data_IF_946616327820
#
_entry.id   IF_946616327820
#
_cell.length_a   1.000
_cell.length_b   1.000
_cell.length_c   1.000
_cell.angle_alpha   90.00
_cell.angle_beta   90.00
_cell.angle_gamma   90.00
#
_symmetry.space_group_name_H-M   'P 1'
#
loop_
_entity.id
_entity.type
_entity.pdbx_description
1 polymer ?
#
# COMPACT_ATOMS: atom_id res chain seq x y z
N UNK A 1 20.87 1.94 15.87
CA UNK A 1 19.42 1.22 16.17
C UNK A 1 18.24 2.68 15.54
N UNK A 2 16.99 2.30 15.51
CA UNK A 2 16.16 3.63 15.83
C UNK A 2 16.01 4.00 14.32
N UNK A 3 15.87 3.49 13.25
CA UNK A 3 16.21 4.25 11.75
C UNK A 3 15.25 3.50 10.61
N UNK A 4 14.53 2.51 10.95
CA UNK A 4 13.43 1.54 10.46
C UNK A 4 12.06 2.55 11.10
N UNK A 5 11.46 2.23 10.25
CA UNK A 5 9.86 2.89 10.16
C UNK A 5 8.71 1.98 9.91
N UNK A 6 8.10 1.59 10.60
CA UNK A 6 6.54 0.49 10.10
C UNK A 6 5.42 0.97 10.73
N UNK A 7 4.30 0.65 10.12
CA UNK A 7 3.30 1.11 10.64
C UNK A 7 3.16 0.15 11.74
N UNK A 8 2.72 1.08 13.09
CA UNK A 8 1.78 0.35 14.07
C UNK A 8 0.86 -0.58 13.78
N UNK A 9 0.95 -2.05 13.78
CA UNK A 9 0.02 -3.15 13.67
C UNK A 9 -1.14 -3.30 14.51
N UNK A 10 -1.19 -2.24 15.46
CA UNK A 10 -2.45 -2.85 16.65
C UNK A 10 -3.54 -1.62 16.17
N UNK A 11 -2.83 -0.27 15.68
CA UNK A 11 -3.20 0.88 15.76
C UNK A 11 -3.56 1.25 14.45
N UNK A 12 -3.28 0.48 13.21
CA UNK A 12 -3.28 1.08 11.83
C UNK A 12 -3.76 -0.73 10.57
N UNK A 13 -4.83 -0.56 10.51
CA UNK A 13 -5.55 -1.54 9.68
C UNK A 13 -4.83 -2.09 8.61
N UNK A 14 -4.55 -1.25 7.45
CA UNK A 14 -3.71 -1.26 6.56
C UNK A 14 -2.50 -2.01 6.83
N UNK A 15 -1.61 -1.64 8.08
CA UNK A 15 -0.23 -1.64 8.44
C UNK A 15 -0.31 -3.72 8.79
N UNK A 16 -1.33 -3.64 9.58
CA UNK A 16 -1.80 -5.07 9.86
C UNK A 16 -2.20 -5.82 9.01
N UNK A 17 -2.58 -5.68 7.86
CA UNK A 17 -3.07 -6.09 6.47
C UNK A 17 -1.98 -6.68 5.77
N UNK A 18 -0.41 -5.65 5.52
CA UNK A 18 0.31 -5.34 4.86
C UNK A 18 1.22 -6.59 5.75
N UNK A 19 1.36 -6.58 7.02
CA UNK A 19 1.90 -7.56 7.64
C UNK A 19 1.52 -9.27 7.64
N UNK A 20 -0.02 -9.12 7.62
CA UNK A 20 -0.19 -10.59 7.91
C UNK A 20 0.09 -10.88 6.34
N UNK A 21 -0.28 -10.14 5.11
CA UNK A 21 -0.08 -10.58 4.16
C UNK A 21 1.96 -11.18 3.72
N UNK A 22 2.74 -10.64 4.12
CA UNK A 22 4.16 -10.55 3.72
C UNK A 22 4.37 -12.11 4.99
N UNK A 23 3.92 -12.54 5.86
CA UNK A 23 3.91 -13.56 6.84
C UNK A 23 3.58 -14.42 5.64
N UNK A 24 2.50 -14.64 4.82
CA UNK A 24 1.99 -15.58 4.10
C UNK A 24 3.03 -16.11 2.81
N UNK A 25 3.34 -14.74 2.33
CA UNK A 25 4.21 -14.78 0.69
C UNK A 25 5.86 -14.74 1.52
N UNK A 26 6.00 -14.36 2.10
CA UNK A 26 7.72 -14.43 2.79
C UNK A 26 8.36 -15.64 3.40
N UNK A 27 8.83 -16.40 3.02
CA UNK A 27 9.78 -17.54 3.72
C UNK A 27 11.09 -16.83 4.69
N UNK A 28 11.31 -16.03 4.38
CA UNK A 28 11.97 -15.04 5.41
C UNK A 28 11.53 -13.99 6.56
N UNK A 29 10.63 -14.06 6.30
CA UNK A 29 9.40 -13.02 7.53
C UNK A 29 9.76 -13.07 8.39
N UNK A 30 9.98 -14.50 9.00
CA UNK A 30 10.81 -14.90 10.79
C UNK A 30 12.43 -14.45 10.75
N UNK A 31 13.08 -13.90 9.58
CA UNK A 31 14.31 -13.34 9.87
C UNK A 31 14.09 -11.77 9.80
N UNK A 32 13.39 -11.34 8.99
CA UNK A 32 12.93 -9.94 9.03
C UNK A 32 12.26 -9.56 10.13
N UNK A 33 11.37 -10.21 10.99
CA UNK A 33 10.92 -9.68 12.64
C UNK A 33 12.26 -9.68 13.40
N UNK A 34 13.09 -10.69 13.36
CA UNK A 34 14.29 -10.31 13.93
C UNK A 34 15.06 -9.65 13.86
N UNK A 35 15.25 -8.79 12.53
CA UNK A 35 15.73 -7.74 12.71
C UNK A 35 15.17 -6.22 12.51
N UNK A 36 13.81 -6.70 12.61
CA UNK A 36 12.94 -5.31 13.04
C UNK A 36 13.52 -4.99 14.08
N UNK A 37 13.35 -6.07 15.20
CA UNK A 37 13.96 -6.36 17.01
C UNK A 37 14.69 -5.79 17.25
N UNK A 38 16.45 -6.32 16.06
CA UNK A 38 17.38 -5.99 16.79
C UNK A 38 17.79 -4.65 16.28
N UNK A 39 17.01 -3.81 15.33
CA UNK A 39 17.33 -2.77 15.07
C UNK A 39 16.42 -1.41 16.07
N UNK A 40 15.79 -2.26 16.46
CA UNK A 40 15.08 -1.18 17.44
C UNK A 40 13.81 -0.76 16.55
N UNK A 41 13.22 -1.07 15.57
CA UNK A 41 12.25 -0.37 14.29
C UNK A 41 11.06 0.26 15.15
N UNK A 42 10.84 1.22 14.72
CA UNK A 42 10.35 2.49 15.59
C UNK A 42 8.54 2.11 14.67
N UNK A 43 7.53 2.69 15.59
CA UNK A 43 6.09 2.23 14.95
C UNK A 43 5.29 3.35 15.13
N UNK A 44 4.59 3.87 13.94
CA UNK A 44 3.89 5.23 13.39
C UNK A 44 2.56 4.80 12.58
N UNK A 45 2.03 5.60 13.71
CA UNK A 45 0.58 5.54 12.82
C UNK A 45 -0.05 6.00 11.17
N UNK A 46 0.91 7.10 10.77
CA UNK A 46 0.39 7.38 9.63
C UNK A 46 1.55 7.16 8.61
N UNK A 47 1.58 6.94 7.34
CA UNK A 47 2.52 7.38 6.41
C UNK A 47 3.00 8.65 6.67
N UNK A 48 2.36 9.64 6.73
CA UNK A 48 3.10 10.75 6.34
C UNK A 48 3.89 10.69 7.31
N UNK A 49 4.25 10.89 8.53
CA UNK A 49 4.83 10.74 9.66
C UNK A 49 6.42 9.58 9.34
N UNK A 50 5.84 8.84 8.96
CA UNK A 50 7.18 7.83 8.55
C UNK A 50 7.94 8.63 7.02
N UNK A 51 7.08 9.30 6.32
CA UNK A 51 8.02 9.77 4.99
C UNK A 51 8.52 11.02 5.52
N UNK A 52 8.13 11.84 6.78
CA UNK A 52 8.58 12.86 6.92
C UNK A 52 9.91 13.17 7.98
N UNK A 53 9.92 11.29 8.92
CA UNK A 53 11.18 11.26 9.29
C UNK A 53 12.47 10.68 8.42
N UNK A 54 11.62 9.93 7.17
CA UNK A 54 12.84 9.90 6.06
C UNK A 54 13.58 11.12 5.67
N UNK A 55 12.66 11.91 5.12
CA UNK A 55 12.85 13.57 4.67
C UNK A 55 13.90 14.19 5.36
N UNK A 56 13.88 14.54 6.89
CA UNK A 56 14.68 14.79 7.75
C UNK A 56 15.76 13.85 8.37
N UNK A 57 16.22 12.69 7.50
CA UNK A 57 17.04 11.86 7.75
C UNK A 57 16.71 11.04 9.33
N UNK A 58 15.76 11.33 9.89
CA UNK A 58 15.49 10.30 11.34
C UNK A 58 15.41 8.92 10.82
N UNK A 59 14.96 8.63 9.67
CA UNK A 59 15.05 7.28 9.09
C UNK A 59 15.88 7.24 8.40
N UNK A 60 16.40 5.75 7.77
CA UNK A 60 16.70 5.24 6.57
C UNK A 60 15.96 4.56 5.92
N UNK A 61 15.10 3.79 6.77
CA UNK A 61 14.23 2.29 5.59
C UNK A 61 12.80 2.78 6.35
N UNK A 62 11.84 3.23 5.45
CA UNK A 62 10.07 2.85 5.97
C UNK A 62 9.60 1.55 5.03
N UNK A 63 8.95 1.33 5.76
CA UNK A 63 8.86 -0.20 4.94
C UNK A 63 7.19 -0.71 4.81
N UNK A 64 6.81 -1.19 3.75
CA UNK A 64 5.24 -1.28 3.88
C UNK A 64 4.59 0.05 3.54
N UNK A 65 5.31 1.04 3.08
CA UNK A 65 4.95 2.13 2.92
C UNK A 65 3.98 2.24 1.53
N UNK A 66 2.52 3.03 1.36
CA UNK A 66 1.71 2.55 0.17
C UNK A 66 2.61 3.77 -1.20
N UNK A 67 3.13 3.00 -1.86
CA UNK A 67 3.77 3.89 -3.27
C UNK A 67 3.08 5.25 -3.83
N UNK A 68 1.59 5.18 -3.27
CA UNK A 68 1.20 6.77 -4.13
C UNK A 68 1.63 7.65 -2.86
N UNK A 69 1.90 7.64 -1.85
CA UNK A 69 1.63 8.56 -0.85
C UNK A 69 3.91 8.74 -0.84
N UNK A 70 4.65 7.02 -1.03
CA UNK A 70 6.32 7.26 -1.03
C UNK A 70 6.82 8.22 -2.96
N UNK A 71 5.77 8.23 -3.41
CA UNK A 71 6.39 8.38 -4.80
C UNK A 71 5.55 10.04 -4.94
N UNK A 72 5.02 10.19 -4.53
CA UNK A 72 4.43 11.50 -4.26
C UNK A 72 5.42 12.51 -3.27
N UNK A 73 5.54 11.86 -2.37
CA UNK A 73 6.72 12.48 -1.47
C UNK A 73 8.10 12.53 -1.78
N UNK A 74 8.86 11.86 -2.48
CA UNK A 74 9.82 11.57 -3.00
C UNK A 74 10.15 11.93 -4.46
N UNK A 75 9.21 12.92 -5.19
CA UNK A 75 9.18 13.61 -5.94
C UNK A 75 9.46 15.32 -5.31
N UNK A 76 8.96 15.45 -3.60
CA UNK A 76 9.16 16.73 -3.42
C UNK A 76 10.43 16.54 -2.68
N UNK A 77 11.35 15.78 -2.41
CA UNK A 77 12.18 15.68 -1.31
C UNK A 77 13.26 14.44 -2.50
N UNK A 78 14.23 14.83 -2.39
CA UNK A 78 15.30 13.98 -3.79
C UNK A 78 16.21 13.24 -2.73
N UNK A 79 16.38 12.74 -1.63
CA UNK A 79 16.55 12.35 -0.73
C UNK A 79 15.96 11.16 -0.39
N UNK A 80 14.88 10.55 -0.71
CA UNK A 80 14.08 9.67 -0.89
C UNK A 80 13.78 8.88 -1.99
N UNK A 81 13.96 8.08 -1.96
CA UNK A 81 13.70 6.70 -3.28
C UNK A 81 12.26 5.67 -2.49
N UNK A 82 12.26 5.42 -3.93
CA UNK A 82 11.09 4.51 -3.37
C UNK A 82 11.39 2.85 -4.47
N UNK A 83 11.98 1.74 -3.63
CA UNK A 83 12.62 0.81 -3.69
C UNK A 83 11.31 -0.38 -3.64
N UNK A 84 11.17 -0.99 -4.76
CA UNK A 84 10.30 -2.20 -4.93
C UNK A 84 11.01 -3.47 -5.28
N UNK A 85 10.60 -4.36 -3.68
CA UNK A 85 11.56 -5.67 -3.95
C UNK A 85 10.97 -6.41 -5.19
N UNK A 86 12.44 -7.26 -5.42
CA UNK A 86 12.56 -7.98 -6.77
C UNK A 86 11.42 -9.27 -6.24
N UNK A 87 11.25 -10.12 -5.12
CA UNK A 87 10.81 -10.92 -4.62
C UNK A 87 9.19 -10.75 -5.06
N UNK A 88 8.91 -10.17 -5.05
CA UNK A 88 6.86 -9.64 -4.43
C UNK A 88 6.88 -8.49 -4.21
N UNK A 89 5.83 -7.42 -4.83
CA UNK A 89 5.20 -6.92 -4.39
C UNK A 89 3.71 -6.76 -4.05
N UNK A 90 3.41 -6.23 -3.06
CA UNK A 90 1.76 -6.85 -2.39
C UNK A 90 1.47 -5.45 -3.02
N UNK A 91 -0.05 -5.74 -3.28
CA UNK A 91 -0.54 -4.91 -4.28
C UNK A 91 -2.53 -4.91 -3.55
N UNK A 92 -2.98 -3.58 -3.13
CA UNK A 92 -3.73 -3.16 -2.32
C UNK A 92 -5.16 -2.69 -3.08
N UNK A 93 -5.99 -3.21 -3.30
CA UNK A 93 -7.20 -2.80 -4.28
C UNK A 93 -8.24 -2.25 -3.45
N UNK A 94 -8.69 -0.91 -3.59
CA UNK A 94 -9.08 0.33 -3.45
C UNK A 94 -10.69 -0.28 -3.87
N UNK A 95 -11.78 -0.33 -3.06
CA UNK A 95 -13.11 -0.34 -3.38
C UNK A 95 -13.72 0.18 -2.77
N UNK A 96 -14.77 0.79 -3.75
CA UNK A 96 -15.84 2.17 -3.58
C UNK A 96 -17.03 1.35 -3.55
N UNK A 97 -17.94 1.33 -2.62
CA UNK A 97 -19.18 1.16 -2.70
C UNK A 97 -20.21 1.92 -2.51
N UNK A 98 -21.51 1.54 -2.72
CA UNK A 98 -22.73 2.59 -2.40
C UNK A 98 -23.44 2.34 -1.23
N UNK A 99 -23.70 2.80 -0.04
CA UNK A 99 -24.46 2.53 0.85
C UNK A 99 -26.18 2.05 0.84
N UNK A 100 -26.84 1.33 1.11
CA UNK A 100 -28.13 1.01 0.83
C UNK A 100 -29.13 2.26 0.80
N UNK A 101 -28.78 3.29 1.64
CA UNK A 101 -29.23 3.94 2.10
C UNK A 101 -28.79 5.74 1.34
N UNK A 102 -28.19 5.42 0.13
CA UNK A 102 -27.22 6.62 -0.09
C UNK A 102 -28.66 7.29 -0.59
N UNK A 103 -28.65 8.92 -0.11
CA UNK A 103 -29.22 9.72 -0.86
C UNK A 103 -29.43 10.02 -2.19
N UNK A 104 -28.69 9.56 -2.88
CA UNK A 104 -28.12 10.30 -4.51
C UNK A 104 -27.77 8.81 -5.01
N UNK A 105 -28.20 7.65 -5.17
CA UNK A 105 -27.92 6.45 -5.76
C UNK A 105 -27.55 6.51 -7.26
N UNK A 106 -28.21 7.20 -8.04
CA UNK A 106 -27.94 7.64 -9.53
C UNK A 106 -26.60 8.30 -9.90
N UNK A 107 -26.47 9.18 -8.59
CA UNK A 107 -25.04 10.05 -8.66
C UNK A 107 -23.88 8.94 -8.34
N UNK A 108 -24.39 8.32 -7.23
CA UNK A 108 -23.28 7.48 -6.88
C UNK A 108 -22.78 6.39 -8.06
N UNK A 109 -23.82 6.07 -8.69
CA UNK A 109 -23.12 5.42 -9.63
C UNK A 109 -22.35 5.43 -10.95
N UNK A 110 -23.05 7.17 -11.61
CA UNK A 110 -22.56 7.54 -12.27
C UNK A 110 -21.34 8.03 -11.99
N UNK A 111 -20.57 8.11 -10.67
CA UNK A 111 -18.79 8.11 -10.27
C UNK A 111 -18.15 7.73 -10.69
N UNK A 112 -18.91 6.03 -10.01
CA UNK A 112 -18.26 4.60 -10.02
C UNK A 112 -18.41 4.48 -11.28
N UNK A 113 -19.50 4.63 -12.39
CA UNK A 113 -18.73 4.36 -13.70
C UNK A 113 -17.77 5.08 -14.32
N UNK A 114 -17.21 6.43 -13.89
CA UNK A 114 -16.22 7.15 -14.47
C UNK A 114 -14.95 6.89 -13.72
N UNK A 115 -14.99 6.23 -12.42
CA UNK A 115 -13.69 5.76 -11.91
C UNK A 115 -13.52 4.55 -12.59
N UNK A 116 -14.30 3.58 -12.96
CA UNK A 116 -13.52 2.56 -13.68
C UNK A 116 -13.36 2.74 -15.10
N UNK A 117 -14.03 4.25 -15.84
CA UNK A 117 -13.88 4.08 -17.14
C UNK A 117 -12.38 4.37 -17.59
N UNK A 118 -12.11 4.24 -18.56
CA UNK A 118 -10.69 4.87 -19.37
C UNK A 118 -10.10 5.71 -18.79
N UNK A 119 -10.95 6.54 -18.57
CA UNK A 119 -10.95 8.54 -19.10
C UNK A 119 -10.42 8.26 -17.15
N UNK A 120 -11.39 7.85 -16.46
CA UNK A 120 -11.26 7.90 -14.81
C UNK A 120 -9.97 7.45 -14.48
N UNK A 121 -9.49 6.27 -15.07
CA UNK A 121 -8.61 5.28 -14.48
C UNK A 121 -7.39 6.05 -15.44
N UNK A 122 -7.05 7.05 -16.30
CA UNK A 122 -6.37 8.20 -16.82
C UNK A 122 -6.15 9.47 -16.11
N UNK A 123 -7.28 9.52 -15.64
CA UNK A 123 -6.77 10.34 -14.67
C UNK A 123 -6.30 10.46 -13.07
N UNK A 124 -7.14 9.22 -12.70
CA UNK A 124 -6.52 9.11 -11.44
C UNK A 124 -5.00 8.61 -11.70
N UNK A 125 -4.36 7.81 -12.65
CA UNK A 125 -2.94 7.38 -12.84
C UNK A 125 -2.08 8.83 -12.81
N UNK A 126 -2.52 9.53 -13.55
CA UNK A 126 -2.21 11.17 -13.61
C UNK A 126 -1.57 12.13 -12.50
N UNK A 127 -3.03 12.34 -11.95
CA UNK A 127 -3.10 13.05 -10.64
C UNK A 127 -2.94 12.62 -9.23
N UNK A 128 -2.93 10.95 -9.40
CA UNK A 128 -2.80 10.17 -7.76
C UNK A 128 -1.58 9.45 -7.19
N UNK A 129 -1.00 9.30 -8.54
CA UNK A 129 -0.14 7.96 -8.40
C UNK A 129 -0.39 6.74 -8.25
N UNK A 130 -1.98 6.37 -8.18
CA UNK A 130 -2.20 4.97 -8.30
C UNK A 130 -2.06 4.18 -9.31
N UNK A 131 -1.72 2.75 -9.15
CA UNK A 131 -2.02 2.56 -10.33
C UNK A 131 -3.48 2.05 -10.86
N UNK A 132 -3.52 2.01 -12.65
CA UNK A 132 -4.99 1.99 -13.28
C UNK A 132 -4.94 0.41 -12.97
N UNK A 133 -6.40 -0.09 -13.19
CA UNK A 133 -6.59 -1.39 -12.99
C UNK A 133 -7.22 -1.74 -14.18
N UNK A 134 -6.94 -0.83 -15.15
CA UNK A 134 -8.16 -0.86 -16.70
C UNK A 134 -6.63 -0.84 -17.67
N UNK A 135 -6.64 -2.23 -18.13
CA UNK A 135 -5.50 -2.39 -19.11
C UNK A 135 -4.80 -1.82 -20.21
N UNK A 136 -5.61 -1.06 -20.90
CA UNK A 136 -5.46 -0.33 -21.74
C UNK A 136 -4.67 0.69 -20.96
N UNK A 137 -5.33 1.50 -20.15
CA UNK A 137 -4.73 2.77 -19.70
C UNK A 137 -3.54 2.61 -18.95
N UNK A 138 -2.97 1.22 -18.25
CA UNK A 138 -1.76 0.37 -18.01
C UNK A 138 -0.45 0.61 -19.34
N UNK A 139 -1.19 -0.29 -20.18
CA UNK A 139 -0.58 -0.36 -21.29
C UNK A 139 0.27 1.22 -21.76
N UNK A 140 -0.62 2.09 -21.97
CA UNK A 140 -0.22 3.44 -22.42
C UNK A 140 0.88 4.18 -21.55
N UNK A 141 0.61 3.73 -19.72
CA UNK A 141 1.00 4.56 -19.30
C UNK A 141 2.16 3.55 -18.27
N UNK A 142 3.81 3.40 -19.59
CA UNK A 142 4.76 2.18 -18.90
C UNK A 142 5.71 2.57 -18.07
N UNK A 143 5.38 3.80 -17.03
CA UNK A 143 6.04 4.15 -16.55
C UNK A 143 5.87 3.36 -14.90
N UNK A 144 4.46 3.16 -14.89
CA UNK A 144 4.37 2.88 -12.77
C UNK A 144 5.19 1.64 -12.48
N UNK A 145 4.80 0.46 -13.31
CA UNK A 145 5.39 -0.65 -12.78
C UNK A 145 6.38 -1.58 -13.56
N UNK A 146 7.59 -1.49 -13.60
CA UNK A 146 8.85 -2.00 -14.03
C UNK A 146 8.99 -3.29 -13.57
N UNK A 147 7.86 -3.79 -12.80
CA UNK A 147 7.75 -5.08 -12.01
C UNK A 147 6.84 -6.20 -13.00
N UNK A 148 7.67 -7.57 -13.13
CA UNK A 148 6.82 -8.67 -13.90
C UNK A 148 5.85 -9.00 -13.16
N UNK A 149 4.76 -9.01 -14.03
CA UNK A 149 3.26 -9.53 -13.66
C UNK A 149 3.48 -10.52 -12.36
N UNK A 150 4.62 -11.65 -12.38
CA UNK A 150 4.99 -13.18 -11.20
C UNK A 150 5.25 -12.41 -10.43
N UNK A 151 5.66 -11.20 -9.91
CA UNK A 151 5.76 -10.28 -8.97
C UNK A 151 4.95 -9.56 -8.04
N UNK A 152 3.77 -9.63 -8.48
CA UNK A 152 2.77 -8.72 -7.84
C UNK A 152 1.95 -9.82 -7.35
N UNK A 153 1.43 -9.33 -5.57
CA UNK A 153 1.29 -10.50 -5.04
C UNK A 153 -0.36 -9.41 -4.49
N UNK A 154 -1.21 -9.55 -5.38
CA UNK A 154 -2.99 -9.31 -4.34
C UNK A 154 -2.73 -9.53 -3.46
N UNK A 155 -2.98 -8.37 -2.40
CA UNK A 155 -3.86 -9.05 -0.95
C UNK A 155 -5.63 -9.03 -1.11
N UNK A 156 -5.58 -10.31 -0.78
CA UNK A 156 -7.26 -10.53 -0.63
C UNK A 156 -7.93 -9.54 -0.43
N UNK A 157 -8.89 -9.28 -0.43
CA UNK A 157 -9.72 -8.25 0.09
C UNK A 157 -11.12 -9.00 0.28
N UNK A 158 -11.15 -10.44 0.73
CA UNK A 158 -12.43 -11.17 1.30
C UNK A 158 -12.60 -11.24 2.91
N UNK A 159 -14.07 -11.78 3.25
CA UNK A 159 -14.15 -12.45 4.52
C UNK A 159 -13.39 -12.96 5.38
N UNK A 160 -12.06 -13.39 4.52
CA UNK A 160 -11.36 -14.62 5.21
C UNK A 160 -10.37 -13.86 5.99
N UNK A 161 -9.90 -12.29 5.53
CA UNK A 161 -9.08 -11.37 6.36
C UNK A 161 -9.81 -10.94 7.70
N UNK A 162 -10.99 -10.86 7.74
CA UNK A 162 -11.97 -11.21 9.20
C UNK A 162 -11.61 -11.83 9.83
N UNK A 163 -11.77 -13.25 9.09
CA UNK A 163 -11.23 -14.40 10.34
C UNK A 163 -9.56 -14.25 10.59
N UNK A 164 -8.97 -14.41 9.61
CA UNK A 164 -7.31 -14.10 9.99
C UNK A 164 -7.05 -12.52 10.95
N UNK A 165 -7.59 -11.80 11.52
CA UNK A 165 -7.20 -11.21 11.80
C UNK A 165 -8.11 -11.22 13.55
N UNK A 166 -9.17 -11.77 13.84
CA UNK A 166 -9.19 -12.12 14.70
C UNK A 166 -8.73 -13.17 15.15
N UNK A 167 -8.11 -14.02 14.33
CA UNK A 167 -7.47 -15.34 14.99
C UNK A 167 -5.68 -14.91 15.55
N UNK A 168 -5.17 -14.20 15.29
CA UNK A 168 -3.94 -13.48 15.02
C UNK A 168 -4.20 -12.04 16.44
N UNK A 169 -5.14 -11.76 16.65
CA UNK A 169 -5.20 -10.91 17.92
C UNK A 169 -5.56 -11.50 19.11
N UNK A 170 -5.64 -12.64 19.02
CA UNK A 170 -5.58 -13.70 20.02
C UNK A 170 -4.90 -14.34 20.60
N UNK A 171 -3.31 -14.29 19.83
CA UNK A 171 -1.99 -14.58 20.36
C UNK A 171 -1.47 -13.59 20.32
#
# INVERSE_FOLDING_TARGET
KGRIGIYDITQVGIGYLLWAHDREQSSSYGRMLESFGYHSTRVFRRSADILKALSTGELTVGYNILSSYARTWAAQHPNIIVVQPKDYTSVIMRSAIIPKHAKNVIGAQLFIDYLVSVQGQTDMANFTNFEPINNEVRIKQKHLLDISEGQLRPVPLGIEILVIDDQMKRQ
#
